data_IF_306486202317
#
_entry.id   IF_306486202317
#
_cell.length_a   1.000
_cell.length_b   1.000
_cell.length_c   1.000
_cell.angle_alpha   90.00
_cell.angle_beta   90.00
_cell.angle_gamma   90.00
#
_symmetry.space_group_name_H-M   'P 1'
#
loop_
_entity.id
_entity.type
_entity.pdbx_description
1 polymer ?
#
# COMPACT_ATOMS: atom_id res chain seq x y z
N UNK A 1 1.78 -11.93 0.12
CA UNK A 1 1.77 -11.96 1.59
C UNK A 1 1.63 -13.42 2.33
N UNK A 2 2.90 -13.55 3.36
CA UNK A 2 3.06 -14.43 3.97
C UNK A 2 3.08 -14.81 5.58
N UNK A 3 2.79 -15.76 6.43
CA UNK A 3 3.05 -15.88 7.65
C UNK A 3 4.02 -16.15 7.62
N UNK A 4 4.96 -16.12 8.62
CA UNK A 4 6.59 -16.29 9.70
C UNK A 4 6.32 -16.77 10.76
N UNK A 5 6.95 -17.57 11.18
CA UNK A 5 7.45 -18.04 12.13
C UNK A 5 9.03 -18.84 12.42
N UNK A 6 9.27 -18.95 13.41
CA UNK A 6 10.48 -19.42 13.70
C UNK A 6 11.21 -20.47 12.92
N UNK A 7 10.15 -21.04 12.12
CA UNK A 7 10.64 -22.91 11.51
C UNK A 7 10.29 -22.38 10.19
N UNK A 8 8.95 -21.10 9.52
CA UNK A 8 9.28 -21.06 8.47
C UNK A 8 8.41 -20.34 8.12
N UNK A 9 8.95 -19.69 6.38
CA UNK A 9 7.37 -18.50 6.05
C UNK A 9 6.77 -19.39 4.96
N UNK A 10 5.68 -18.93 5.23
CA UNK A 10 4.72 -19.35 4.10
C UNK A 10 3.43 -18.69 3.72
N UNK A 11 3.51 -18.28 2.25
CA UNK A 11 2.42 -17.85 1.32
C UNK A 11 1.47 -17.93 1.66
N UNK A 12 0.44 -17.21 1.92
CA UNK A 12 -1.07 -17.40 2.32
C UNK A 12 -1.70 -16.30 1.62
N UNK A 13 -1.11 -15.42 0.94
CA UNK A 13 -2.46 -14.60 0.01
C UNK A 13 -1.32 -14.19 -1.31
N UNK A 14 -1.48 -14.01 -2.73
CA UNK A 14 -1.08 -13.52 -3.80
C UNK A 14 -2.54 -12.80 -4.67
N UNK A 15 -1.86 -11.68 -5.56
CA UNK A 15 -2.98 -11.32 -6.28
C UNK A 15 -1.82 -10.61 -7.65
N UNK A 16 -2.41 -10.68 -8.36
CA UNK A 16 -2.01 -10.06 -9.87
C UNK A 16 -1.74 -8.60 -9.29
N UNK A 17 -1.03 -7.75 -9.17
CA UNK A 17 -0.34 -6.33 -9.45
C UNK A 17 -0.58 -5.87 -10.80
N UNK A 18 -1.79 -5.10 -11.59
CA UNK A 18 -1.84 -4.82 -13.25
C UNK A 18 -1.52 -2.85 -13.25
N UNK A 19 -0.50 -2.65 -13.38
CA UNK A 19 -0.58 -1.41 -13.54
C UNK A 19 -1.52 -0.66 -14.31
N UNK A 20 -1.94 0.34 -14.43
CA UNK A 20 -3.42 1.49 -15.03
C UNK A 20 -2.75 1.39 -16.54
N UNK A 21 -1.26 1.91 -16.95
CA UNK A 21 -1.26 1.63 -18.61
C UNK A 21 -1.34 0.02 -19.24
N UNK A 22 -1.69 -1.04 -18.26
CA UNK A 22 -1.75 -2.45 -18.80
C UNK A 22 -3.29 -2.58 -18.63
N UNK A 23 -3.96 -2.06 -17.99
CA UNK A 23 -5.26 -2.28 -17.13
C UNK A 23 -6.09 -1.34 -18.92
N UNK A 24 -5.57 -0.77 -18.99
CA UNK A 24 -6.26 -0.12 -20.32
C UNK A 24 -5.81 -0.53 -21.39
N UNK A 25 -4.47 -1.53 -21.73
CA UNK A 25 -4.26 -1.76 -22.98
C UNK A 25 -4.92 -3.19 -23.02
N UNK A 26 -6.16 -3.38 -24.17
CA UNK A 26 -6.69 -4.79 -24.38
C UNK A 26 -6.08 -5.88 -25.09
N UNK A 27 -5.05 -5.23 -26.10
CA UNK A 27 -4.12 -5.76 -26.85
C UNK A 27 -3.31 -7.15 -25.87
N UNK A 28 -2.49 -5.95 -25.03
CA UNK A 28 -1.50 -6.32 -24.01
C UNK A 28 -2.42 -7.50 -22.78
N UNK A 29 -3.36 -7.16 -22.23
CA UNK A 29 -4.32 -8.03 -22.02
C UNK A 29 -4.37 -9.39 -22.39
N UNK A 30 -5.05 -8.97 -23.87
CA UNK A 30 -5.47 -11.01 -24.51
C UNK A 30 -4.28 -11.43 -24.70
N UNK A 31 -3.32 -10.53 -25.17
CA UNK A 31 -2.06 -11.50 -25.41
C UNK A 31 -1.63 -12.20 -24.08
N UNK A 32 -1.48 -11.40 -23.01
CA UNK A 32 -1.11 -12.04 -22.02
C UNK A 32 -1.99 -12.80 -20.54
N UNK A 33 -2.90 -13.29 -21.39
CA UNK A 33 -4.31 -13.58 -20.94
C UNK A 33 -4.91 -13.27 -19.70
N UNK A 34 -4.76 -11.92 -19.78
CA UNK A 34 -5.58 -11.20 -18.40
C UNK A 34 -6.98 -11.10 -18.24
N UNK A 35 -8.01 -11.37 -17.12
CA UNK A 35 -9.28 -11.46 -17.41
C UNK A 35 -9.33 -9.84 -17.37
N UNK A 36 -10.93 -9.51 -17.65
CA UNK A 36 -10.98 -8.14 -17.62
C UNK A 36 -12.04 -7.66 -16.40
N UNK A 37 -12.02 -8.97 -15.18
CA UNK A 37 -11.78 -8.52 -14.09
C UNK A 37 -11.00 -8.14 -13.70
N UNK A 38 -9.82 -8.58 -13.98
CA UNK A 38 -8.57 -7.47 -12.86
C UNK A 38 -8.66 -5.66 -13.51
N UNK A 39 -9.20 -5.18 -12.55
CA UNK A 39 -8.85 -3.83 -12.69
C UNK A 39 -7.65 -3.06 -12.05
N UNK A 40 -7.39 -2.23 -12.55
CA UNK A 40 -5.91 -1.03 -11.35
C UNK A 40 -6.14 -0.85 -10.23
N UNK A 41 -5.57 -1.29 -9.69
CA UNK A 41 -5.08 -0.99 -7.82
C UNK A 41 -4.04 -1.06 -7.38
N UNK A 42 -4.00 -0.24 -6.73
CA UNK A 42 -2.39 0.29 -6.00
C UNK A 42 -1.73 -1.01 -5.08
N UNK A 43 -0.83 -1.32 -5.19
CA UNK A 43 -0.26 -2.22 -3.92
C UNK A 43 -0.62 -1.96 -3.13
N UNK A 44 -0.82 -1.00 -2.35
CA UNK A 44 -0.81 -0.81 -0.95
C UNK A 44 -2.38 -1.32 -0.38
N UNK A 45 -3.30 -1.10 -1.36
CA UNK A 45 -4.73 -1.22 -1.13
C UNK A 45 -5.27 -2.72 -1.55
N UNK A 46 -3.78 -3.43 -2.50
CA UNK A 46 -4.19 -4.96 -2.95
C UNK A 46 -3.88 -5.57 -1.58
N UNK A 47 -2.45 -4.83 -0.88
CA UNK A 47 -2.19 -5.45 0.61
C UNK A 47 -3.06 -5.54 1.33
N UNK A 48 -3.85 -4.23 1.89
CA UNK A 48 -4.59 -3.98 2.69
C UNK A 48 -5.69 -5.54 2.65
N UNK A 49 -6.25 -5.41 1.44
CA UNK A 49 -7.47 -6.24 1.09
C UNK A 49 -6.79 -7.56 1.52
N UNK A 50 -5.66 -7.82 1.01
CA UNK A 50 -5.10 -9.46 1.48
C UNK A 50 -5.11 -9.77 3.09
N UNK A 51 -4.88 -8.46 3.97
CA UNK A 51 -4.76 -8.69 5.20
C UNK A 51 -5.62 -8.69 6.17
N UNK A 52 -7.10 -8.14 5.30
CA UNK A 52 -8.45 -8.01 5.83
C UNK A 52 -9.19 -9.27 5.93
N UNK A 53 -8.92 -10.14 4.52
CA UNK A 53 -9.00 -11.34 4.14
C UNK A 53 -8.67 -12.29 5.27
N UNK A 54 -7.21 -12.26 5.53
CA UNK A 54 -6.78 -13.33 6.32
C UNK A 54 -6.59 -13.23 7.57
N UNK A 55 -7.69 -11.81 8.28
CA UNK A 55 -8.00 -11.01 9.67
C UNK A 55 -9.40 -12.11 9.25
N UNK A 56 -10.30 -11.91 8.39
CA UNK A 56 -11.73 -12.67 8.65
C UNK A 56 -11.32 -14.21 8.44
N UNK A 57 -10.46 -14.85 7.83
CA UNK A 57 -10.00 -15.93 7.69
C UNK A 57 -9.97 -16.66 9.17
N UNK A 58 -9.94 -16.10 10.16
CA UNK A 58 -9.10 -16.36 11.35
C UNK A 58 -7.89 -16.42 11.30
N UNK A 59 -6.60 -16.10 10.58
CA UNK A 59 -5.30 -15.94 10.88
C UNK A 59 -4.63 -15.24 11.97
N UNK A 60 -3.87 -15.95 12.55
CA UNK A 60 -3.48 -15.64 13.67
C UNK A 60 -3.04 -14.08 13.77
N UNK A 61 -3.37 -13.37 14.44
CA UNK A 61 -2.53 -12.06 13.95
C UNK A 61 -1.22 -11.61 14.73
N UNK A 62 -0.29 -11.16 14.28
CA UNK A 62 0.87 -10.52 14.60
C UNK A 62 1.15 -9.49 13.69
N UNK A 63 2.67 -9.45 13.77
CA UNK A 63 3.41 -7.57 13.65
C UNK A 63 3.45 -7.66 11.79
N UNK A 64 2.57 -7.20 11.54
CA UNK A 64 2.85 -6.74 9.70
C UNK A 64 4.03 -6.32 9.78
N UNK A 65 5.08 -6.71 8.45
CA UNK A 65 5.88 -6.07 7.82
C UNK A 65 6.10 -5.90 6.79
N UNK A 66 6.40 -4.70 6.61
CA UNK A 66 6.47 -4.10 4.72
C UNK A 66 7.47 -2.97 4.61
N UNK A 67 8.14 -3.04 3.35
CA UNK A 67 8.73 -2.65 2.24
C UNK A 67 8.67 -1.36 2.24
N UNK A 68 9.52 -0.56 2.47
CA UNK A 68 9.35 1.25 1.61
C UNK A 68 8.83 1.72 1.03
N UNK A 69 8.79 1.14 -0.21
CA UNK A 69 7.28 0.75 -1.03
C UNK A 69 5.78 0.84 -0.94
N UNK A 70 5.81 0.22 0.84
CA UNK A 70 4.35 0.37 1.07
C UNK A 70 4.26 1.70 2.31
N UNK A 71 5.57 1.79 2.59
CA UNK A 71 5.74 2.48 4.25
C UNK A 71 5.56 4.05 3.36
N UNK A 72 6.05 4.44 2.18
CA UNK A 72 5.69 5.74 2.02
C UNK A 72 4.03 6.34 1.79
N UNK A 73 3.59 5.84 1.63
CA UNK A 73 1.45 5.44 1.73
C UNK A 73 0.79 6.04 3.23
N UNK A 74 0.56 7.03 3.69
CA UNK A 74 0.41 7.35 4.83
C UNK A 74 -1.02 6.44 5.04
N UNK A 75 -2.05 6.16 3.68
CA UNK A 75 -3.28 5.26 3.80
C UNK A 75 -3.06 3.92 4.30
N UNK A 76 -1.52 3.75 3.77
CA UNK A 76 -1.41 2.00 4.25
C UNK A 76 -1.15 1.79 5.58
N UNK A 77 -0.15 2.58 6.42
CA UNK A 77 -0.11 2.90 7.65
C UNK A 77 -1.35 3.02 8.44
N UNK A 78 -2.45 4.32 7.98
CA UNK A 78 -3.46 4.34 8.95
C UNK A 78 -4.16 3.20 8.62
N UNK A 79 -5.06 2.41 7.86
CA UNK A 79 -4.93 1.26 7.61
C UNK A 79 -4.65 0.32 8.80
N UNK A 80 -3.31 -0.08 8.57
CA UNK A 80 -3.01 -1.72 9.16
C UNK A 80 -3.03 -0.54 10.82
N UNK A 81 -3.43 0.10 11.45
CA UNK A 81 -3.81 0.88 12.42
C UNK A 81 -4.92 0.54 12.81
N UNK A 82 -6.06 1.17 11.95
CA UNK A 82 -7.39 0.92 11.79
C UNK A 82 -7.60 -0.22 12.17
N UNK A 83 -7.13 -1.20 11.43
CA UNK A 83 -7.18 -2.98 11.68
C UNK A 83 -6.74 -3.36 13.10
N UNK A 84 -6.27 -2.46 13.72
CA UNK A 84 -5.83 -3.14 15.24
C UNK A 84 -4.34 -3.93 15.43
N UNK A 85 -3.23 -3.72 14.11
CA UNK A 85 -2.39 -4.19 14.06
C UNK A 85 -1.38 -3.32 14.02
N UNK A 86 -0.79 -4.23 15.26
CA UNK A 86 0.89 -3.81 15.35
C UNK A 86 1.98 -4.03 14.09
N UNK A 87 2.48 -2.75 13.43
CA UNK A 87 3.61 -2.72 12.00
C UNK A 87 5.20 -2.35 12.49
N UNK A 88 5.90 -2.98 11.69
CA UNK A 88 7.33 -2.61 11.10
C UNK A 88 7.50 -2.44 10.20
N UNK A 89 7.22 -0.68 8.94
CA UNK A 89 7.62 -0.55 7.81
C UNK A 89 8.33 -0.10 7.59
N UNK A 90 9.30 -0.01 6.42
CA UNK A 90 10.36 0.91 6.31
C UNK A 90 9.44 1.80 5.54
N UNK A 91 10.64 3.19 5.91
CA UNK A 91 9.95 4.50 4.85
C UNK A 91 10.87 4.94 4.13
N UNK A 92 10.74 5.76 3.51
CA UNK A 92 11.80 6.62 2.33
C UNK A 92 12.30 8.01 3.54
N UNK A 93 13.81 7.80 2.93
CA UNK A 93 14.15 9.32 4.00
C UNK A 93 13.58 10.49 3.11
N UNK A 94 13.08 10.63 2.48
CA UNK A 94 12.26 12.02 2.08
C UNK A 94 10.81 12.02 2.86
N UNK A 95 10.24 10.74 3.47
CA UNK A 95 9.06 10.97 4.25
C UNK A 95 8.83 11.76 5.78
N UNK A 96 8.04 12.89 5.21
CA UNK A 96 8.35 13.85 6.61
C UNK A 96 7.36 13.54 7.62
N UNK A 97 7.96 14.00 8.79
CA UNK A 97 7.51 13.64 9.99
C UNK A 97 7.11 14.39 10.55
N UNK A 98 5.66 14.86 11.28
CA UNK A 98 5.65 15.24 12.46
C UNK A 98 5.60 15.24 13.85
N UNK A 99 6.77 15.92 15.16
CA UNK A 99 7.43 15.60 15.79
C UNK A 99 6.13 15.46 17.16
N UNK A 100 5.91 14.61 17.95
CA UNK A 100 5.04 14.05 18.77
C UNK A 100 4.63 15.37 19.74
N UNK A 101 5.23 16.36 19.47
CA UNK A 101 5.24 17.55 21.16
C UNK A 101 4.41 18.62 20.90
N UNK A 102 3.22 18.58 19.97
CA UNK A 102 2.06 19.69 19.69
C UNK A 102 0.58 18.39 19.77
N UNK A 103 0.05 19.04 20.47
CA UNK A 103 -1.52 18.95 20.29
C UNK A 103 -2.01 19.95 19.10
N UNK A 104 -2.17 19.14 18.17
CA UNK A 104 -2.47 19.47 16.89
C UNK A 104 -3.47 19.74 16.80
N UNK A 105 -3.55 21.54 17.09
CA UNK A 105 -4.78 22.60 16.29
C UNK A 105 -4.77 22.92 15.31
N UNK A 106 -3.69 22.38 14.08
CA UNK A 106 -3.03 23.36 12.87
C UNK A 106 -4.02 22.19 11.65
N UNK A 107 -4.50 22.87 10.91
CA UNK A 107 -5.25 22.25 9.64
C UNK A 107 -4.00 21.97 8.60
N UNK A 108 -4.71 20.97 8.10
CA UNK A 108 -4.06 19.85 6.92
C UNK A 108 -3.04 20.86 6.19
N UNK A 109 -1.75 20.71 5.98
CA UNK A 109 -1.17 21.94 4.34
C UNK A 109 -1.85 21.95 3.67
N UNK A 110 -2.17 22.88 2.57
CA UNK A 110 -2.77 22.93 1.37
C UNK A 110 -2.19 22.01 0.53
N UNK A 111 -3.18 21.20 -0.28
CA UNK A 111 -2.55 20.19 -1.22
C UNK A 111 -2.05 20.70 -2.48
N UNK A 112 -0.89 20.79 -2.64
CA UNK A 112 -0.23 21.61 -4.11
C UNK A 112 -1.22 20.88 -5.11
N UNK A 113 -2.00 21.79 -5.49
CA UNK A 113 -2.17 21.68 -6.54
C UNK A 113 -2.04 22.67 -7.60
N UNK A 114 -1.03 23.38 -8.31
CA UNK A 114 -0.50 24.64 -8.84
C UNK A 114 0.52 23.59 -10.03
N UNK A 115 0.10 24.75 -10.94
CA UNK A 115 1.07 24.52 -12.21
C UNK A 115 2.57 24.84 -11.79
N UNK A 116 3.35 23.64 -12.61
CA UNK A 116 4.90 24.16 -12.28
C UNK A 116 5.08 25.60 -13.42
N UNK A 117 5.76 26.35 -13.27
CA UNK A 117 6.50 27.49 -13.81
C UNK A 117 7.23 26.70 -14.70
N UNK A 118 6.53 27.21 -16.23
CA UNK A 118 7.98 27.02 -17.43
C UNK A 118 9.07 27.82 -17.00
N UNK A 119 10.12 26.18 -17.76
CA UNK A 119 11.39 26.78 -17.81
C UNK A 119 11.47 27.03 -18.67
N UNK A 120 11.89 28.01 -19.53
CA UNK A 120 12.08 28.60 -21.18
C UNK A 120 13.87 28.07 -21.24
N UNK A 121 13.99 27.35 -22.09
CA UNK A 121 15.64 27.51 -22.94
C UNK A 121 15.37 27.92 -24.28
#
# INVERSE_FOLDING_TARGET
MSIANVAASLPIAYRLYLPEIWADDAERRRKAKIPDSVAFQTKPAIALEQIRAAQAAGVAPGVVLADAGYGVDGAFRAGLSALGLDYVVGVQPTLSVWRSTLTSTLASPPCASGPRPGITN
#
